data_IF_081141729910
#
_entry.id   IF_081141729910
#
_cell.length_a   1.000
_cell.length_b   1.000
_cell.length_c   1.000
_cell.angle_alpha   90.00
_cell.angle_beta   90.00
_cell.angle_gamma   90.00
#
_symmetry.space_group_name_H-M   'P 1'
#
loop_
_entity.id
_entity.type
_entity.pdbx_description
1 polymer ?
#
# COMPACT_ATOMS: atom_id res chain seq x y z
N UNK A 1 -5.44 -26.13 0.35
CA UNK A 1 -4.41 -25.10 1.49
C UNK A 1 -4.82 -23.89 0.63
N UNK A 2 -5.61 -23.30 1.87
CA UNK A 2 -5.67 -21.89 0.55
C UNK A 2 -4.45 -20.89 0.87
N UNK A 3 -3.79 -20.30 -0.50
CA UNK A 3 -3.01 -19.78 -1.20
C UNK A 3 -2.92 -18.45 -0.17
N UNK A 4 -3.82 -17.56 -0.06
CA UNK A 4 -4.07 -16.46 0.53
C UNK A 4 -3.85 -16.37 1.81
N UNK A 5 -3.07 -17.44 2.97
CA UNK A 5 -2.14 -16.99 4.11
C UNK A 5 -1.45 -16.29 4.23
N UNK A 6 -0.32 -16.14 3.02
CA UNK A 6 0.82 -15.18 3.47
C UNK A 6 0.52 -13.93 2.86
N UNK A 7 1.54 -13.04 3.71
CA UNK A 7 1.58 -11.96 4.27
C UNK A 7 1.58 -11.34 2.38
N UNK A 8 2.32 -11.79 1.36
CA UNK A 8 2.80 -11.13 0.52
C UNK A 8 1.62 -11.46 -0.74
N UNK A 9 1.33 -12.27 -0.49
CA UNK A 9 -0.97 -12.78 -1.10
C UNK A 9 -1.59 -11.60 -0.59
N UNK A 10 -1.57 -11.38 0.75
CA UNK A 10 -2.64 -10.53 1.52
C UNK A 10 -2.00 -9.14 0.69
N UNK A 11 -1.22 -8.39 0.65
CA UNK A 11 -0.60 -7.11 0.12
C UNK A 11 -1.10 -6.95 -1.89
N UNK A 12 -1.29 -8.32 -2.02
CA UNK A 12 -1.40 -8.16 -3.54
C UNK A 12 -3.00 -8.51 -3.86
N UNK A 13 -3.85 -8.93 -2.62
CA UNK A 13 -4.64 -8.90 -2.61
C UNK A 13 -5.59 -7.62 -2.60
N UNK A 14 -5.10 -6.96 -1.18
CA UNK A 14 -4.83 -5.25 -1.45
C UNK A 14 -4.99 -4.86 -2.40
N UNK A 15 -3.90 -4.81 -3.10
CA UNK A 15 -3.72 -3.55 -4.49
C UNK A 15 -4.49 -4.20 -5.58
N UNK A 16 -4.46 -5.83 -5.77
CA UNK A 16 -5.98 -5.48 -6.84
C UNK A 16 -7.52 -4.99 -6.40
N UNK A 17 -7.52 -5.15 -5.06
CA UNK A 17 -8.91 -4.60 -4.48
C UNK A 17 -8.82 -2.95 -4.90
N UNK A 18 -7.90 -2.57 -4.46
CA UNK A 18 -7.59 -1.15 -4.50
C UNK A 18 -7.81 -0.61 -6.38
N UNK A 19 -7.20 -1.35 -6.70
CA UNK A 19 -7.27 -1.55 -7.88
C UNK A 19 -8.77 -1.18 -9.04
N UNK A 20 -9.28 -2.54 -9.02
CA UNK A 20 -10.57 -2.72 -9.12
C UNK A 20 -11.93 -1.64 -8.55
N UNK A 21 -11.44 -0.85 -7.13
CA UNK A 21 -12.60 -0.18 -6.78
C UNK A 21 -11.83 1.36 -7.62
N UNK A 22 -10.79 1.65 -7.74
CA UNK A 22 -10.64 3.31 -8.78
C UNK A 22 -11.47 2.81 -10.10
N UNK A 23 -11.38 1.58 -10.58
CA UNK A 23 -12.25 1.04 -12.02
C UNK A 23 -13.60 1.19 -12.09
N UNK A 24 -14.11 0.72 -10.93
CA UNK A 24 -15.45 1.23 -10.18
C UNK A 24 -16.15 2.43 -10.41
N UNK A 25 -14.80 3.46 -9.38
CA UNK A 25 -15.21 5.10 -9.51
C UNK A 25 -15.06 5.82 -10.69
N UNK A 26 -14.31 5.27 -11.45
CA UNK A 26 -13.70 6.00 -13.43
C UNK A 26 -15.59 5.64 -13.58
N UNK A 27 -16.10 4.25 -13.77
CA UNK A 27 -17.15 3.63 -14.70
C UNK A 27 -18.36 5.08 -13.55
N UNK A 28 -18.03 5.47 -12.60
CA UNK A 28 -19.39 6.18 -12.32
C UNK A 28 -19.31 7.84 -12.36
N UNK A 29 -17.91 8.22 -12.34
CA UNK A 29 -17.50 9.12 -12.47
C UNK A 29 -18.17 9.33 -14.13
N UNK A 30 -17.38 8.64 -14.82
CA UNK A 30 -18.12 8.68 -16.75
C UNK A 30 -19.60 8.56 -16.52
N UNK A 31 -20.49 7.41 -16.43
CA UNK A 31 -21.86 7.61 -16.14
C UNK A 31 -22.43 8.99 -15.79
N UNK A 32 -22.20 9.57 -14.99
CA UNK A 32 -22.65 11.22 -14.01
C UNK A 32 -22.18 11.92 -15.24
N UNK A 33 -20.89 11.37 -15.97
CA UNK A 33 -20.35 12.84 -16.95
C UNK A 33 -21.65 12.85 -18.55
N UNK A 34 -22.05 11.25 -18.50
CA UNK A 34 -22.49 11.44 -19.80
C UNK A 34 -24.04 11.51 -19.55
N UNK A 35 -24.56 11.44 -18.26
CA UNK A 35 -26.17 11.75 -17.66
C UNK A 35 -26.31 13.43 -17.40
N UNK A 36 -25.12 14.07 -16.98
CA UNK A 36 -25.12 15.40 -17.11
C UNK A 36 -25.09 16.06 -18.78
N UNK A 37 -24.44 15.65 -19.26
CA UNK A 37 -24.35 16.07 -20.69
C UNK A 37 -25.82 15.96 -21.58
N UNK A 38 -26.81 15.04 -21.49
CA UNK A 38 -27.80 14.44 -21.67
C UNK A 38 -29.02 15.62 -21.23
N UNK A 39 -28.84 16.40 -19.51
CA UNK A 39 -29.73 16.85 -18.60
C UNK A 39 -29.23 18.46 -19.16
N UNK A 40 -28.00 18.86 -19.54
CA UNK A 40 -27.85 20.31 -20.51
C UNK A 40 -28.54 20.35 -21.43
N UNK A 41 -28.76 19.27 -22.60
CA UNK A 41 -29.35 19.65 -23.58
C UNK A 41 -30.46 20.32 -23.59
N UNK A 42 -30.68 21.67 -24.43
CA UNK A 42 -31.87 22.32 -24.47
C UNK A 42 -32.29 23.43 -23.35
N UNK A 43 -31.40 23.49 -22.47
CA UNK A 43 -31.52 23.81 -20.68
C UNK A 43 -31.10 25.44 -21.12
N UNK A 44 -31.83 26.75 -20.06
CA UNK A 44 -30.99 28.07 -19.87
C UNK A 44 -29.85 28.06 -19.35
N UNK A 45 -28.91 28.79 -19.40
CA UNK A 45 -27.58 29.44 -18.73
C UNK A 45 -27.80 29.18 -16.56
N UNK A 46 -29.25 29.47 -16.52
CA UNK A 46 -29.28 29.39 -15.36
C UNK A 46 -29.50 27.66 -14.64
N UNK A 47 -29.85 26.85 -15.44
CA UNK A 47 -30.38 25.75 -15.04
C UNK A 47 -29.09 24.90 -15.44
N UNK A 48 -27.96 25.43 -16.10
CA UNK A 48 -27.11 24.43 -16.54
C UNK A 48 -25.86 25.13 -15.63
N UNK A 49 -25.86 26.28 -14.95
CA UNK A 49 -25.08 26.15 -13.87
C UNK A 49 -26.20 25.94 -12.46
N UNK A 50 -26.88 25.57 -12.04
CA UNK A 50 -27.24 24.77 -10.94
C UNK A 50 -26.72 22.71 -11.28
N UNK A 51 -27.42 22.78 -12.45
CA UNK A 51 -26.52 21.33 -12.99
C UNK A 51 -25.27 20.82 -12.83
N UNK A 52 -24.32 21.72 -12.93
CA UNK A 52 -22.77 22.15 -12.82
C UNK A 52 -22.46 22.14 -11.19
N UNK A 53 -22.92 22.82 -10.45
CA UNK A 53 -22.81 22.67 -8.97
C UNK A 53 -23.35 21.34 -8.34
N UNK A 54 -24.01 21.01 -9.09
CA UNK A 54 -24.95 19.58 -8.59
C UNK A 54 -24.13 18.81 -8.72
N UNK A 55 -23.10 18.32 -10.37
CA UNK A 55 -22.39 17.82 -10.74
C UNK A 55 -20.97 17.57 -10.27
N UNK A 56 -20.39 19.07 -9.57
CA UNK A 56 -19.16 19.43 -8.97
C UNK A 56 -19.30 18.22 -7.71
N UNK A 57 -20.55 18.47 -6.92
CA UNK A 57 -20.94 18.15 -5.50
C UNK A 57 -21.31 16.37 -5.68
N UNK A 58 -21.62 15.76 -6.60
CA UNK A 58 -21.55 14.35 -6.94
C UNK A 58 -20.23 13.76 -7.44
N UNK A 59 -19.43 14.30 -8.12
CA UNK A 59 -18.19 14.12 -8.12
C UNK A 59 -17.17 13.82 -7.47
N UNK A 60 -17.16 14.73 -5.82
CA UNK A 60 -17.21 14.71 -4.51
C UNK A 60 -17.71 13.80 -3.96
N UNK A 61 -18.43 13.60 -4.04
CA UNK A 61 -19.16 12.14 -3.21
C UNK A 61 -18.82 10.72 -3.39
N UNK A 62 -18.66 10.92 -5.62
CA UNK A 62 -17.42 10.01 -5.55
C UNK A 62 -16.28 9.14 -5.35
N UNK A 63 -15.65 10.08 -5.04
CA UNK A 63 -14.35 10.07 -4.17
C UNK A 63 -13.29 9.93 -4.95
N UNK A 64 -13.27 10.01 -6.31
CA UNK A 64 -12.05 9.37 -7.24
C UNK A 64 -11.21 9.75 -6.61
N UNK A 65 -10.54 10.43 -6.36
CA UNK A 65 -9.56 11.04 -5.53
C UNK A 65 -8.97 10.33 -4.27
N UNK A 66 -10.05 9.44 -3.23
CA UNK A 66 -9.79 8.55 -2.44
C UNK A 66 -9.22 7.07 -2.98
N UNK A 67 -10.20 6.90 -4.14
CA UNK A 67 -10.04 5.88 -4.71
C UNK A 67 -8.36 5.87 -4.87
N UNK A 68 -7.95 6.83 -6.00
CA UNK A 68 -6.49 6.59 -6.20
C UNK A 68 -5.59 6.60 -5.53
N UNK A 69 -5.81 7.75 -4.32
CA UNK A 69 -5.14 7.78 -2.92
C UNK A 69 -4.57 6.31 -2.24
N UNK A 70 -5.33 5.65 -2.37
CA UNK A 70 -5.77 4.15 -1.78
C UNK A 70 -5.24 3.15 -2.54
N UNK A 71 -5.51 3.47 -4.01
CA UNK A 71 -4.84 2.52 -4.94
C UNK A 71 -3.07 2.68 -4.58
N UNK A 72 -2.29 4.12 -4.64
CA UNK A 72 -1.19 4.44 -4.46
C UNK A 72 -0.64 4.03 -3.31
N UNK A 73 -1.01 4.11 -2.18
CA UNK A 73 -0.62 3.32 -0.72
C UNK A 73 -0.66 2.04 -1.21
N UNK A 74 -1.70 1.52 -1.14
CA UNK A 74 -1.57 -0.31 -1.77
C UNK A 74 -0.20 -0.57 -2.54
N UNK A 75 0.08 -0.27 -3.56
CA UNK A 75 1.09 -0.19 -4.60
C UNK A 75 2.45 0.10 -4.10
N UNK A 76 2.19 1.34 -3.20
CA UNK A 76 3.71 1.69 -2.56
C UNK A 76 4.04 0.77 -1.49
N UNK A 77 3.22 -0.02 -0.66
CA UNK A 77 3.24 -0.99 0.51
C UNK A 77 3.73 -2.17 -0.23
N UNK A 78 2.58 -2.86 -1.54
CA UNK A 78 3.17 -4.35 -1.78
C UNK A 78 4.82 -4.31 -2.69
N UNK A 79 5.03 -2.78 -3.30
CA UNK A 79 6.50 -2.83 -3.87
C UNK A 79 7.52 -2.74 -2.64
N UNK A 80 7.64 -2.13 -1.42
CA UNK A 80 8.06 -2.20 -0.70
C UNK A 80 8.12 -3.73 -0.09
N UNK A 81 7.05 -4.67 0.29
CA UNK A 81 7.18 -6.22 0.59
C UNK A 81 7.81 -6.52 -0.41
N UNK A 82 7.67 -6.17 -1.44
CA UNK A 82 8.11 -7.44 -2.79
C UNK A 82 9.84 -7.04 -2.38
N UNK A 83 10.61 -5.74 -2.74
CA UNK A 83 11.75 -5.74 -2.12
C UNK A 83 12.54 -5.95 -0.98
N UNK A 84 11.74 -6.35 0.14
CA UNK A 84 11.83 -7.05 1.30
C UNK A 84 12.41 -8.38 1.40
N UNK A 85 11.10 -9.35 0.58
CA UNK A 85 11.73 -10.50 0.28
C UNK A 85 12.58 -10.69 -0.79
N UNK A 86 12.64 -10.10 -1.80
CA UNK A 86 14.02 -10.15 -2.76
C UNK A 86 15.33 -9.62 -1.59
N UNK A 87 15.63 -9.37 -1.05
CA UNK A 87 16.78 -8.85 0.16
C UNK A 87 16.96 -10.07 0.49
N UNK A 88 15.59 -10.62 1.35
CA UNK A 88 15.58 -11.80 2.52
C UNK A 88 16.13 -12.83 1.18
N UNK A 89 15.77 -12.64 0.24
CA UNK A 89 16.32 -14.12 -0.80
C UNK A 89 17.38 -14.47 -1.41
N UNK A 90 18.51 -12.94 -1.11
CA UNK A 90 19.76 -12.74 -0.89
C UNK A 90 20.76 -13.11 0.13
N UNK A 91 20.20 -13.03 1.12
CA UNK A 91 20.87 -12.54 2.45
C UNK A 91 21.12 -14.57 2.72
N UNK A 92 22.21 -14.38 3.61
CA UNK A 92 22.41 -16.00 4.05
C UNK A 92 22.35 -15.34 6.04
N UNK A 93 22.37 -14.28 6.21
CA UNK A 93 22.91 -14.33 7.82
C UNK A 93 21.57 -12.81 8.28
N UNK A 94 21.42 -13.15 9.45
CA UNK A 94 20.72 -12.30 10.01
C UNK A 94 21.00 -10.58 10.05
N UNK A 95 22.20 -10.53 10.12
CA UNK A 95 23.58 -9.14 10.48
C UNK A 95 23.18 -8.60 8.90
N UNK A 96 23.96 -9.52 7.97
CA UNK A 96 23.72 -8.94 6.40
C UNK A 96 22.34 -8.71 6.17
N UNK A 97 21.08 -9.46 6.40
CA UNK A 97 19.92 -8.81 6.11
C UNK A 97 19.52 -7.52 6.72
N UNK A 98 19.72 -7.34 8.11
CA UNK A 98 19.48 -6.46 8.94
C UNK A 98 20.16 -4.98 8.36
N UNK A 99 21.48 -4.95 8.21
CA UNK A 99 22.13 -4.08 7.64
C UNK A 99 21.64 -3.30 6.36
N UNK A 100 21.35 -4.77 4.99
CA UNK A 100 20.47 -4.21 3.87
C UNK A 100 18.99 -3.64 3.88
N UNK A 101 17.92 -4.56 4.92
CA UNK A 101 16.69 -3.78 5.45
C UNK A 101 17.09 -2.03 6.08
N UNK A 102 17.81 -1.55 6.46
CA UNK A 102 18.13 -0.96 7.12
C UNK A 102 18.42 0.36 6.13
N UNK A 103 19.06 0.23 5.46
CA UNK A 103 19.55 0.94 4.43
C UNK A 103 18.81 0.89 3.30
N UNK A 104 17.59 0.01 2.80
CA UNK A 104 16.75 0.10 2.17
C UNK A 104 15.34 0.83 2.95
N UNK A 105 15.28 0.65 3.85
CA UNK A 105 13.83 0.74 4.94
C UNK A 105 14.07 2.47 5.44
N UNK A 106 15.18 2.68 6.09
CA UNK A 106 15.03 4.19 6.57
C UNK A 106 16.15 4.66 6.26
N UNK A 107 17.10 4.53 4.65
CA UNK A 107 17.56 5.22 4.19
C UNK A 107 17.36 6.58 4.03
N UNK A 108 18.48 7.08 4.67
CA UNK A 108 18.87 8.56 5.14
C UNK A 108 17.53 9.74 4.82
N UNK A 109 16.92 9.77 5.91
CA UNK A 109 15.75 10.70 5.88
C UNK A 109 16.68 12.09 6.42
N UNK A 110 17.82 11.87 7.27
CA UNK A 110 18.61 12.49 8.13
C UNK A 110 20.28 12.51 8.02
N UNK A 111 20.56 11.37 7.50
CA UNK A 111 22.25 10.90 8.12
C UNK A 111 22.16 10.50 9.61
N UNK A 112 21.20 10.66 10.33
CA UNK A 112 21.06 9.91 11.13
C UNK A 112 21.35 8.47 11.41
N UNK A 113 21.59 7.79 11.94
CA UNK A 113 22.17 6.11 12.66
C UNK A 113 21.05 5.98 12.99
N UNK A 114 20.68 4.69 12.60
CA UNK A 114 19.01 3.98 13.32
C UNK A 114 19.66 3.76 14.63
N UNK A 115 18.18 3.92 15.31
CA UNK A 115 18.59 4.03 16.91
C UNK A 115 18.17 2.49 17.15
N UNK A 116 18.25 2.50 18.61
CA UNK A 116 18.52 0.86 19.16
C UNK A 116 17.29 0.27 18.93
N UNK A 117 15.99 0.72 19.14
CA UNK A 117 14.67 -0.09 18.33
C UNK A 117 14.58 -0.03 17.37
N UNK A 118 14.85 0.92 16.17
CA UNK A 118 15.13 0.64 14.72
C UNK A 118 15.59 -0.92 14.31
N UNK A 119 16.51 -1.17 15.16
CA UNK A 119 17.91 -2.05 14.68
C UNK A 119 16.85 -3.38 15.48
N UNK A 120 16.22 -3.40 16.50
CA UNK A 120 15.64 -4.05 17.54
C UNK A 120 14.51 -5.19 16.34
N UNK A 121 13.85 -4.07 15.90
CA UNK A 121 12.90 -4.50 15.02
C UNK A 121 13.07 -4.92 13.54
N UNK A 122 14.26 -4.55 13.23
CA UNK A 122 15.13 -4.82 11.82
C UNK A 122 15.39 -6.35 12.01
N UNK A 123 16.15 -6.36 13.36
CA UNK A 123 16.68 -7.81 13.69
C UNK A 123 15.67 -8.70 13.40
N UNK A 124 14.69 -8.73 13.87
CA UNK A 124 13.34 -9.31 14.66
C UNK A 124 12.78 -9.91 13.21
N UNK A 125 12.60 -8.90 11.84
CA UNK A 125 12.31 -9.02 10.76
C UNK A 125 13.41 -10.39 9.80
N UNK A 126 14.53 -9.53 10.07
CA UNK A 126 15.76 -10.54 9.14
C UNK A 126 15.42 -11.96 9.68
N UNK A 127 15.60 -12.17 11.08
CA UNK A 127 15.41 -13.61 11.89
C UNK A 127 14.48 -14.39 11.08
N UNK A 128 12.86 -13.73 11.17
CA UNK A 128 11.87 -13.88 10.55
C UNK A 128 11.55 -14.20 8.96
N UNK A 129 12.24 -13.32 8.47
CA UNK A 129 12.78 -13.59 6.94
C UNK A 129 13.50 -14.98 7.05
N UNK A 130 14.90 -15.51 7.74
CA UNK A 130 15.38 -16.34 7.20
C UNK A 130 15.16 -17.60 7.57
N UNK A 131 14.13 -17.83 8.71
CA UNK A 131 13.30 -18.72 8.83
C UNK A 131 12.11 -19.38 8.31
N UNK A 132 11.55 -17.97 7.35
CA UNK A 132 10.94 -18.81 6.01
C UNK A 132 11.28 -18.99 5.45
N UNK A 133 12.64 -18.48 4.92
CA UNK A 133 13.26 -19.20 3.50
C UNK A 133 13.99 -20.53 4.20
N UNK A 134 14.21 -20.42 4.98
CA UNK A 134 15.34 -21.79 5.48
C UNK A 134 14.49 -23.28 5.69
N UNK A 135 12.72 -22.86 6.29
CA UNK A 135 12.15 -24.22 6.38
C UNK A 135 10.22 -23.86 5.62
N UNK A 136 11.36 -23.13 4.04
CA UNK A 136 10.26 -23.70 2.93
C UNK A 136 8.73 -23.14 2.69
N UNK A 137 8.88 -22.01 3.33
CA UNK A 137 7.61 -21.03 3.28
C UNK A 137 6.85 -21.40 4.40
N UNK A 138 6.81 -21.78 5.53
CA UNK A 138 5.62 -22.65 6.71
C UNK A 138 4.71 -21.56 6.74
N UNK A 139 3.56 -21.54 7.37
CA UNK A 139 2.41 -20.45 8.14
C UNK A 139 2.70 -20.27 9.14
N UNK A 140 3.92 -20.68 9.65
CA UNK A 140 4.37 -20.17 11.41
C UNK A 140 5.24 -19.07 11.03
N UNK A 141 6.31 -19.37 10.11
CA UNK A 141 7.58 -18.60 9.97
C UNK A 141 6.72 -17.34 9.02
N UNK A 142 5.89 -17.48 8.16
CA UNK A 142 4.61 -16.41 7.84
C UNK A 142 3.99 -15.29 8.67
N UNK A 143 3.59 -15.81 10.10
CA UNK A 143 3.10 -15.06 10.83
C UNK A 143 3.87 -14.21 11.64
N UNK A 144 5.44 -14.82 11.59
CA UNK A 144 6.64 -14.49 12.58
C UNK A 144 6.91 -12.84 11.37
N UNK A 145 7.04 -13.12 10.60
CA UNK A 145 7.35 -12.10 9.72
C UNK A 145 5.75 -10.89 9.08
N UNK A 146 4.82 -11.38 9.42
CA UNK A 146 3.30 -10.95 9.63
C UNK A 146 3.49 -9.16 10.42
N UNK A 147 3.97 -10.36 12.03
CA UNK A 147 3.84 -9.43 13.32
C UNK A 147 4.75 -8.34 12.90
N UNK A 148 6.53 -9.00 12.28
CA UNK A 148 7.48 -7.94 12.61
C UNK A 148 7.23 -6.93 11.68
N UNK A 149 6.55 -6.77 10.22
CA UNK A 149 6.42 -6.38 9.68
C UNK A 149 5.72 -5.26 10.12
N UNK A 150 4.26 -5.26 11.11
CA UNK A 150 3.57 -4.64 11.16
C UNK A 150 4.19 -3.54 11.88
N UNK A 151 4.78 -4.14 13.49
CA UNK A 151 5.57 -3.20 14.06
C UNK A 151 6.54 -2.47 13.32
N UNK A 152 7.20 -2.37 12.10
CA UNK A 152 7.70 -2.02 11.43
C UNK A 152 7.45 -0.84 10.36
N UNK A 153 6.45 -1.64 9.73
CA UNK A 153 5.17 -0.19 9.43
C UNK A 153 4.69 0.96 10.32
N UNK A 154 4.58 0.46 11.24
CA UNK A 154 3.91 1.48 12.49
C UNK A 154 5.36 2.15 12.86
N UNK A 155 6.11 2.02 12.55
CA UNK A 155 7.55 2.84 13.20
C UNK A 155 8.22 3.91 12.06
N UNK A 156 7.56 2.71 10.55
CA UNK A 156 8.09 3.79 9.43
C UNK A 156 6.47 4.68 9.26
N UNK A 157 5.73 4.84 9.56
CA UNK A 157 4.40 5.33 9.56
C UNK A 157 4.95 6.66 10.90
N UNK A 158 4.94 6.18 11.63
CA UNK A 158 5.54 7.45 12.81
C UNK A 158 6.64 8.12 12.54
N UNK A 159 7.84 8.20 11.73
CA UNK A 159 9.14 8.75 11.19
C UNK A 159 8.40 9.42 9.76
N UNK A 160 6.82 9.35 9.28
CA UNK A 160 6.67 10.20 7.81
C UNK A 160 6.37 9.37 6.38
N UNK A 161 6.72 7.89 6.46
CA UNK A 161 7.06 7.37 5.25
C UNK A 161 5.85 7.05 5.02
N UNK A 162 5.16 7.42 3.54
CA UNK A 162 3.88 7.59 3.09
C UNK A 162 4.05 5.64 2.69
N UNK A 163 2.64 4.80 3.77
CA UNK A 163 3.34 4.03 3.99
C UNK A 163 1.73 3.25 4.00
#
# INVERSE_FOLDING_TARGET
MSTDKHLIAEIKHELDWAAEEVKRTETEVMKLEVDFNKSMEGQDDAEIKRLTEEKEHLQERIGLHDAYSLQRRAASRFAMLCHVFDIASMGNTSDTLCEQLSRFLFRSVDGEAENKDQHEKLLELAEALIAYFADGHSDEADHAIRSAWQDLEEMLRAIGRKI
#
